data_IF_588266176700
#
_entry.id   IF_588266176700
#
_cell.length_a   1.000
_cell.length_b   1.000
_cell.length_c   1.000
_cell.angle_alpha   90.00
_cell.angle_beta   90.00
_cell.angle_gamma   90.00
#
_symmetry.space_group_name_H-M   'P 1'
#
loop_
_entity.id
_entity.type
_entity.pdbx_description
1 polymer ?
#
# COMPACT_ATOMS: atom_id res chain seq x y z
N UNK A 1 6.79 -12.96 29.32
CA UNK A 1 8.11 -12.06 29.14
C UNK A 1 8.53 -12.25 27.75
N UNK A 2 8.95 -13.54 27.27
CA UNK A 2 9.77 -14.19 26.25
C UNK A 2 8.40 -13.77 24.85
N UNK A 3 6.90 -14.76 25.18
CA UNK A 3 6.05 -14.57 24.52
C UNK A 3 5.45 -13.39 23.90
N UNK A 4 5.61 -12.47 24.98
CA UNK A 4 4.69 -10.60 24.94
C UNK A 4 5.52 -10.37 23.77
N UNK A 5 7.48 -10.21 24.04
CA UNK A 5 7.95 -9.54 23.83
C UNK A 5 7.70 -9.97 22.06
N UNK A 6 7.69 -11.30 21.69
CA UNK A 6 7.09 -12.09 20.53
C UNK A 6 6.37 -11.67 19.63
N UNK A 7 5.02 -11.18 20.71
CA UNK A 7 3.95 -10.70 20.18
C UNK A 7 4.06 -9.33 19.52
N UNK A 8 4.62 -8.35 20.36
CA UNK A 8 5.36 -7.22 20.23
C UNK A 8 6.13 -6.99 18.78
N UNK A 9 7.23 -7.48 18.92
CA UNK A 9 7.13 -7.66 17.65
C UNK A 9 7.31 -7.90 16.23
N UNK A 10 6.22 -8.88 16.48
CA UNK A 10 5.15 -9.77 15.15
C UNK A 10 4.90 -8.97 15.14
N UNK A 11 4.00 -8.13 16.21
CA UNK A 11 2.82 -6.81 15.47
C UNK A 11 3.52 -5.35 15.21
N UNK A 12 5.29 -5.24 15.28
CA UNK A 12 5.48 -3.96 14.78
C UNK A 12 6.92 -4.19 13.39
N UNK A 13 6.47 -5.54 13.03
CA UNK A 13 6.89 -6.00 11.74
C UNK A 13 6.20 -5.62 10.21
N UNK A 14 6.42 -4.64 9.61
CA UNK A 14 5.86 -4.24 8.04
C UNK A 14 5.89 -4.37 6.73
N UNK A 15 7.38 -5.21 7.39
CA UNK A 15 7.91 -5.89 5.86
C UNK A 15 7.22 -6.73 5.06
N UNK A 16 6.41 -7.00 5.30
CA UNK A 16 4.86 -8.05 4.70
C UNK A 16 4.71 -6.88 3.73
N UNK A 17 4.25 -5.82 4.43
CA UNK A 17 3.47 -4.57 3.70
C UNK A 17 4.59 -4.19 3.15
N UNK A 18 5.08 -3.78 2.82
CA UNK A 18 6.02 -3.07 2.29
C UNK A 18 6.18 -3.91 0.92
N UNK A 19 6.54 -5.53 1.27
CA UNK A 19 6.69 -6.02 0.18
C UNK A 19 5.68 -6.39 -1.08
N UNK A 20 4.08 -6.31 -0.28
CA UNK A 20 3.08 -6.82 -1.15
C UNK A 20 2.96 -5.16 -1.78
N UNK A 21 2.76 -3.88 -0.81
CA UNK A 21 2.79 -2.29 -1.81
C UNK A 21 3.78 -2.77 -3.12
N UNK A 22 5.26 -3.10 -3.08
CA UNK A 22 6.10 -3.28 -4.28
C UNK A 22 5.47 -3.62 -5.44
N UNK A 23 4.95 -5.17 -4.95
CA UNK A 23 4.38 -5.80 -6.38
C UNK A 23 3.15 -5.30 -6.68
N UNK A 24 1.95 -4.55 -5.83
CA UNK A 24 1.29 -4.28 -6.32
C UNK A 24 1.32 -2.50 -7.31
N UNK A 25 2.01 -1.92 -6.99
CA UNK A 25 3.02 -1.15 -8.08
C UNK A 25 3.78 -1.38 -9.36
N UNK A 26 4.21 -2.60 -9.18
CA UNK A 26 4.77 -3.36 -10.25
C UNK A 26 4.10 -4.22 -11.02
N UNK A 27 2.50 -4.46 -10.57
CA UNK A 27 1.81 -4.66 -11.26
C UNK A 27 0.57 -4.12 -11.93
N UNK A 28 0.51 -2.61 -11.60
CA UNK A 28 0.52 -1.21 -11.95
C UNK A 28 0.98 -0.65 -13.05
N UNK A 29 2.30 -1.05 -13.14
CA UNK A 29 3.23 -0.41 -13.98
C UNK A 29 2.83 -1.16 -15.14
N UNK A 30 2.56 -2.73 -14.71
CA UNK A 30 2.66 -3.88 -16.08
C UNK A 30 1.35 -3.19 -16.78
N UNK A 31 0.42 -2.98 -16.06
CA UNK A 31 -1.21 -3.11 -16.70
C UNK A 31 -1.02 -2.03 -17.37
N UNK A 32 -0.42 -0.80 -17.09
CA UNK A 32 -0.59 0.47 -18.09
C UNK A 32 0.13 0.23 -19.20
N UNK A 33 1.01 -0.42 -19.31
CA UNK A 33 1.67 -0.96 -20.73
C UNK A 33 0.90 -1.75 -21.38
N UNK A 34 -0.11 -2.46 -20.86
CA UNK A 34 -0.97 -3.72 -21.44
C UNK A 34 -1.59 -2.91 -22.69
N UNK A 35 -2.30 -1.99 -22.46
CA UNK A 35 -3.45 -0.92 -23.21
C UNK A 35 -4.74 -1.52 -23.27
N UNK A 36 -5.79 -0.81 -24.06
CA UNK A 36 -7.18 -1.15 -23.25
C UNK A 36 -7.48 -1.07 -22.27
N UNK A 37 -8.92 -1.29 -22.06
CA UNK A 37 -9.94 -1.17 -20.47
C UNK A 37 -8.85 -1.68 -19.61
N UNK A 38 -7.83 -0.71 -18.82
CA UNK A 38 -7.34 -1.05 -17.42
C UNK A 38 -7.59 -0.21 -16.28
N UNK A 39 -8.79 0.72 -16.45
CA UNK A 39 -9.36 1.00 -15.12
C UNK A 39 -9.65 0.08 -14.15
N UNK A 40 -10.73 -0.46 -14.36
CA UNK A 40 -10.98 -1.25 -12.88
C UNK A 40 -9.91 -1.76 -12.51
N UNK A 41 -9.15 -2.16 -13.26
CA UNK A 41 -7.80 -3.64 -12.59
C UNK A 41 -7.15 -2.65 -11.90
N UNK A 42 -6.32 -1.10 -12.49
CA UNK A 42 -5.85 -0.71 -11.71
C UNK A 42 -6.19 0.24 -10.49
N UNK A 43 -7.86 0.35 -10.48
CA UNK A 43 -8.68 0.36 -9.40
C UNK A 43 -8.20 -0.09 -7.96
N UNK A 44 -8.37 -1.73 -8.45
CA UNK A 44 -8.05 -2.48 -7.38
C UNK A 44 -6.73 -2.37 -7.22
N UNK A 45 -5.58 -2.77 -7.81
CA UNK A 45 -4.30 -2.48 -7.12
C UNK A 45 -4.03 -1.30 -6.37
N UNK A 46 -5.11 0.10 -6.47
CA UNK A 46 -4.73 1.19 -5.74
C UNK A 46 -5.36 0.97 -4.34
N UNK A 47 -6.67 0.36 -4.61
CA UNK A 47 -7.66 -0.27 -3.42
C UNK A 47 -6.38 -1.24 -2.54
N UNK A 48 -5.90 -2.21 -2.93
CA UNK A 48 -4.90 -3.09 -2.24
C UNK A 48 -3.61 -2.20 -1.23
N UNK A 49 -2.98 -1.38 -2.53
CA UNK A 49 -1.78 -0.96 -1.45
C UNK A 49 -2.93 0.31 -0.46
N UNK A 50 -3.90 0.92 -0.60
CA UNK A 50 -4.63 1.61 0.34
C UNK A 50 -4.42 0.73 1.73
N UNK A 51 -4.87 -0.82 1.52
CA UNK A 51 -5.18 -1.83 2.77
C UNK A 51 -4.17 -2.24 3.26
N UNK A 52 -3.05 -2.17 2.24
CA UNK A 52 -1.79 -1.85 3.05
C UNK A 52 -1.03 -1.21 3.84
N UNK A 53 -1.39 0.46 3.76
CA UNK A 53 -0.67 1.17 4.41
C UNK A 53 -1.72 1.80 5.27
N UNK A 54 -2.77 0.97 5.67
CA UNK A 54 -3.94 1.09 6.67
C UNK A 54 -3.22 0.29 7.66
N UNK A 55 -2.44 -1.44 6.77
CA UNK A 55 -2.43 -2.29 7.91
C UNK A 55 -0.71 -1.61 8.84
N UNK A 56 -0.05 -1.09 7.83
CA UNK A 56 1.68 -0.44 8.33
C UNK A 56 1.09 0.58 9.71
N UNK A 57 0.19 1.39 9.18
CA UNK A 57 -0.59 1.89 10.04
C UNK A 57 -0.47 1.78 11.31
N UNK A 58 -1.69 0.54 11.61
CA UNK A 58 -1.96 -0.77 12.88
C UNK A 58 -1.20 -1.10 13.55
N UNK A 59 0.05 -1.35 13.07
CA UNK A 59 1.41 -2.10 13.31
C UNK A 59 2.49 -1.47 13.76
N UNK A 60 2.31 0.28 13.64
CA UNK A 60 3.42 0.74 14.04
C UNK A 60 2.53 2.42 14.73
N UNK A 61 3.28 3.00 15.59
CA UNK A 61 2.80 3.96 16.33
C UNK A 61 4.08 4.89 16.33
N UNK A 62 4.97 4.95 15.14
CA UNK A 62 6.47 5.44 15.07
C UNK A 62 6.33 6.21 14.55
N UNK A 63 6.40 7.48 14.69
CA UNK A 63 5.80 9.43 14.40
C UNK A 63 6.46 9.14 12.69
N UNK A 64 8.04 8.77 12.71
CA UNK A 64 8.46 8.61 11.09
C UNK A 64 7.85 7.53 10.07
N UNK A 65 7.26 6.51 10.49
CA UNK A 65 6.35 5.70 10.02
C UNK A 65 5.30 5.99 9.54
N UNK A 66 4.73 6.90 10.69
CA UNK A 66 3.63 7.44 10.13
C UNK A 66 3.25 8.30 9.21
N UNK A 67 4.50 9.36 9.38
CA UNK A 67 4.96 10.41 7.85
C UNK A 67 4.71 9.71 6.72
N UNK A 68 5.46 8.20 6.67
CA UNK A 68 5.33 7.95 5.62
C UNK A 68 3.99 6.78 5.03
N UNK A 69 3.37 6.67 5.91
CA UNK A 69 2.20 5.87 5.91
C UNK A 69 1.10 7.09 4.96
N UNK A 70 1.32 8.25 5.43
CA UNK A 70 0.80 9.79 5.01
C UNK A 70 0.90 9.94 3.61
N UNK A 71 1.64 9.72 3.10
CA UNK A 71 2.60 10.43 2.19
C UNK A 71 2.69 9.34 1.01
N UNK A 72 2.35 7.88 1.40
CA UNK A 72 1.71 6.52 0.54
C UNK A 72 0.67 7.28 0.63
N UNK A 73 -0.32 7.21 1.27
CA UNK A 73 -1.83 7.65 1.14
C UNK A 73 -2.39 8.73 0.08
N UNK A 74 -1.36 9.96 0.22
CA UNK A 74 -1.77 10.81 -0.57
C UNK A 74 -1.29 10.13 -2.48
N UNK A 75 0.05 9.61 -2.07
CA UNK A 75 0.33 9.51 -3.55
C UNK A 75 -0.58 8.61 -4.24
N UNK A 76 -0.99 7.19 -3.41
CA UNK A 76 -2.14 6.54 -4.04
C UNK A 76 -3.46 7.14 -4.37
N UNK A 77 -3.51 8.53 -3.61
CA UNK A 77 -4.96 8.92 -3.65
C UNK A 77 -4.93 9.79 -5.28
N UNK A 78 -3.45 10.55 -5.62
CA UNK A 78 -2.91 10.90 -6.96
C UNK A 78 -3.28 10.02 -7.72
N UNK A 79 -3.14 8.95 -7.70
CA UNK A 79 -2.86 7.65 -8.54
C UNK A 79 -4.57 7.43 -9.15
N UNK A 80 -5.42 6.77 -7.87
CA UNK A 80 -6.79 7.20 -8.10
C UNK A 80 -7.63 8.48 -8.77
N UNK A 81 -6.76 10.05 -8.87
CA UNK A 81 -7.47 10.70 -9.75
C UNK A 81 -7.03 10.68 -11.39
N UNK A 82 -5.72 9.97 -11.14
CA UNK A 82 -5.63 9.74 -12.49
C UNK A 82 -6.66 8.48 -13.59
N UNK A 83 -6.15 7.50 -12.54
CA UNK A 83 -7.39 6.16 -13.42
C UNK A 83 -8.52 6.40 -13.55
N UNK A 84 -9.02 7.32 -12.49
CA UNK A 84 -10.62 7.50 -12.69
C UNK A 84 -10.71 8.94 -13.99
N UNK A 85 -9.95 9.60 -14.21
CA UNK A 85 -9.64 10.40 -15.77
C UNK A 85 -9.31 9.70 -17.05
N UNK A 86 -8.96 8.00 -16.75
CA UNK A 86 -8.58 7.86 -17.95
C UNK A 86 -9.65 6.75 -18.29
N UNK A 87 -10.73 5.87 -17.56
CA UNK A 87 -11.75 5.19 -17.90
C UNK A 87 -13.23 6.21 -18.82
#
# INVERSE_FOLDING_TARGET
MAQEVALFASRADITEEVVRIRSHLEQFRERLGEGGPVGKALDFLIQEMVREANTIASKSSDLPITRHVLAIKEEVEKLREQVQNIE
#
